data_IF_442748755282
#
_entry.id   IF_442748755282
#
_cell.length_a   1.000
_cell.length_b   1.000
_cell.length_c   1.000
_cell.angle_alpha   90.00
_cell.angle_beta   90.00
_cell.angle_gamma   90.00
#
_symmetry.space_group_name_H-M   'P 1'
#
loop_
_entity.id
_entity.type
_entity.pdbx_description
1 polymer ?
#
# COMPACT_ATOMS: atom_id res chain seq x y z
N UNK A 1 33.15 -29.14 1.79
CA UNK A 1 33.54 -27.86 2.87
C UNK A 1 33.56 -26.89 2.98
N UNK A 2 34.41 -25.82 2.29
CA UNK A 2 34.56 -24.58 1.87
C UNK A 2 33.32 -23.78 1.56
N UNK A 3 32.60 -24.36 0.57
CA UNK A 3 30.94 -23.76 0.02
C UNK A 3 29.94 -23.76 1.08
N UNK A 4 30.19 -24.71 2.33
CA UNK A 4 29.13 -24.42 3.43
C UNK A 4 29.79 -23.56 4.31
N UNK A 5 30.91 -23.26 4.35
CA UNK A 5 31.86 -22.34 5.10
C UNK A 5 31.17 -21.13 4.91
N UNK A 6 30.95 -20.82 3.78
CA UNK A 6 31.10 -19.22 2.63
C UNK A 6 29.11 -19.26 3.22
N UNK A 7 28.17 -20.28 2.77
CA UNK A 7 27.02 -20.14 2.53
C UNK A 7 26.29 -19.73 3.85
N UNK A 8 27.09 -20.44 5.23
CA UNK A 8 27.25 -20.77 6.83
C UNK A 8 27.65 -18.82 7.03
N UNK A 9 28.27 -18.25 6.83
CA UNK A 9 28.74 -17.17 6.94
C UNK A 9 28.30 -15.98 6.50
N UNK A 10 27.81 -16.15 5.21
CA UNK A 10 26.50 -14.76 4.55
C UNK A 10 25.28 -15.07 5.43
N UNK A 11 24.36 -16.18 5.57
CA UNK A 11 23.86 -16.19 6.85
C UNK A 11 23.94 -15.53 7.75
N UNK A 12 24.63 -16.08 8.63
CA UNK A 12 24.79 -15.51 10.01
C UNK A 12 25.26 -14.02 9.96
N UNK A 13 25.83 -13.41 8.77
CA UNK A 13 26.03 -11.50 8.39
C UNK A 13 24.80 -11.34 7.85
N UNK A 14 23.38 -11.99 7.30
CA UNK A 14 22.25 -11.38 6.74
C UNK A 14 21.32 -11.42 7.99
N UNK A 15 21.39 -12.40 9.08
CA UNK A 15 20.85 -12.31 10.12
C UNK A 15 21.27 -11.37 11.18
N UNK A 16 22.55 -10.86 11.48
CA UNK A 16 22.91 -10.13 12.13
C UNK A 16 22.70 -8.64 11.95
N UNK A 17 22.81 -8.54 10.68
CA UNK A 17 22.51 -7.36 9.50
C UNK A 17 20.84 -7.20 9.98
N UNK A 18 20.28 -7.99 10.45
CA UNK A 18 18.64 -7.24 10.41
C UNK A 18 17.87 -7.13 8.88
N UNK A 19 18.79 -8.10 7.85
CA UNK A 19 18.19 -8.50 6.62
C UNK A 19 17.40 -9.57 6.61
N UNK A 20 17.33 -10.17 7.26
CA UNK A 20 16.73 -11.46 7.69
C UNK A 20 15.53 -11.30 8.66
N UNK A 21 15.48 -10.30 9.58
CA UNK A 21 15.28 -10.25 10.90
C UNK A 21 14.05 -10.25 10.79
N UNK A 22 12.95 -11.02 11.62
CA UNK A 22 11.76 -10.98 11.95
C UNK A 22 11.34 -9.97 12.88
N UNK A 23 9.92 -9.57 12.64
CA UNK A 23 9.77 -8.45 13.83
C UNK A 23 9.62 -8.53 15.05
N UNK A 24 10.89 -7.83 15.50
CA UNK A 24 11.09 -8.31 16.99
C UNK A 24 9.22 -8.40 17.60
N UNK A 25 8.90 -9.43 17.94
CA UNK A 25 7.63 -9.87 18.17
C UNK A 25 7.65 -9.39 19.85
N UNK A 26 6.53 -8.36 20.40
CA UNK A 26 6.22 -7.22 22.04
C UNK A 26 5.33 -8.21 22.17
N UNK A 27 5.86 -8.91 23.64
CA UNK A 27 3.97 -9.72 24.23
C UNK A 27 3.28 -8.27 24.86
N UNK A 28 2.18 -8.32 24.82
CA UNK A 28 1.26 -6.97 25.00
C UNK A 28 -0.01 -7.75 25.55
N UNK A 29 -0.47 -7.16 26.55
CA UNK A 29 -1.62 -7.95 27.19
C UNK A 29 -2.98 -7.97 26.41
N UNK A 30 -3.67 -9.05 26.68
CA UNK A 30 -4.70 -9.48 25.72
C UNK A 30 -5.95 -9.70 26.57
N UNK A 31 -6.29 -9.08 27.34
CA UNK A 31 -7.78 -8.68 28.34
C UNK A 31 -8.80 -9.61 27.76
N UNK A 32 -8.69 -10.03 26.87
CA UNK A 32 -9.96 -10.89 26.23
C UNK A 32 -9.76 -12.20 26.21
N UNK A 33 -8.33 -12.32 26.58
CA UNK A 33 -7.83 -13.77 26.36
C UNK A 33 -7.76 -14.35 28.28
N UNK A 34 -8.01 -13.02 28.79
CA UNK A 34 -7.51 -13.73 30.36
C UNK A 34 -9.02 -13.98 30.93
N UNK A 35 -8.64 -15.25 32.00
CA UNK A 35 -9.47 -16.23 32.30
C UNK A 35 -9.23 -15.78 33.89
N UNK A 36 -10.17 -16.59 34.67
CA UNK A 36 -10.49 -16.60 36.48
C UNK A 36 -10.84 -17.83 36.85
N UNK A 37 -10.75 -18.55 37.83
CA UNK A 37 -11.12 -19.91 38.81
C UNK A 37 -11.74 -19.15 39.89
N UNK A 38 -12.67 -18.67 40.53
CA UNK A 38 -13.65 -18.46 41.60
C UNK A 38 -13.76 -20.00 42.14
N UNK A 39 -13.40 -20.07 43.16
CA UNK A 39 -13.56 -21.19 44.45
C UNK A 39 -14.57 -20.90 45.53
N UNK A 40 -15.65 -21.69 46.29
CA UNK A 40 -16.27 -21.39 47.21
C UNK A 40 -16.61 -22.89 47.98
N UNK A 41 -16.15 -22.45 49.17
CA UNK A 41 -15.91 -23.42 50.33
C UNK A 41 -16.70 -23.28 51.24
N UNK A 42 -17.37 -24.14 51.94
CA UNK A 42 -18.09 -24.25 53.27
C UNK A 42 -17.15 -24.96 54.79
N UNK A 43 -16.41 -23.91 55.38
CA UNK A 43 -15.05 -24.44 56.19
C UNK A 43 -15.94 -23.79 58.13
N UNK A 44 -16.03 -24.73 58.56
CA UNK A 44 -16.62 -24.85 59.95
C UNK A 44 -17.71 -24.27 60.10
N UNK A 45 -18.81 -23.92 59.15
CA UNK A 45 -19.91 -23.09 58.94
C UNK A 45 -19.85 -21.82 58.55
N UNK A 46 -18.72 -21.46 58.08
CA UNK A 46 -18.41 -20.09 57.00
C UNK A 46 -18.45 -20.24 56.15
N UNK A 47 -18.58 -19.17 55.16
CA UNK A 47 -18.19 -19.60 53.63
C UNK A 47 -16.86 -18.59 53.28
N UNK A 48 -16.08 -19.48 52.77
CA UNK A 48 -14.79 -19.61 52.47
C UNK A 48 -14.23 -19.75 50.87
N UNK A 49 -14.03 -18.61 50.32
CA UNK A 49 -13.79 -17.84 48.54
C UNK A 49 -12.29 -17.88 48.66
N UNK A 50 -11.85 -18.37 47.28
CA UNK A 50 -10.35 -18.06 47.07
C UNK A 50 -10.72 -17.86 45.39
N UNK A 51 -9.47 -16.95 44.67
CA UNK A 51 -9.62 -16.93 43.26
C UNK A 51 -8.46 -17.30 42.56
N UNK A 52 -8.40 -17.65 41.40
CA UNK A 52 -6.75 -17.84 41.01
C UNK A 52 -6.90 -16.62 40.02
N UNK A 53 -6.47 -15.45 39.31
CA UNK A 53 -6.02 -14.94 37.73
C UNK A 53 -5.36 -15.53 36.65
N UNK A 54 -5.54 -15.77 35.77
CA UNK A 54 -4.76 -15.83 34.60
C UNK A 54 -4.84 -14.73 33.81
N UNK A 55 -3.93 -14.24 33.54
CA UNK A 55 -3.46 -13.15 32.77
C UNK A 55 -2.48 -13.57 31.59
N UNK A 56 -3.56 -13.40 30.56
CA UNK A 56 -3.08 -13.31 28.90
C UNK A 56 -2.15 -12.35 28.24
N UNK A 57 -1.35 -13.21 27.36
CA UNK A 57 -0.47 -12.07 26.50
C UNK A 57 -0.10 -12.72 25.32
N UNK A 58 -0.83 -12.23 24.20
CA UNK A 58 -0.10 -12.09 22.86
C UNK A 58 1.07 -11.84 22.52
N UNK A 59 1.60 -12.28 21.39
CA UNK A 59 2.77 -11.90 20.49
C UNK A 59 2.39 -11.06 19.63
N UNK A 60 2.59 -10.17 19.39
CA UNK A 60 2.50 -8.90 18.42
C UNK A 60 3.57 -8.49 17.31
N UNK A 61 3.67 -8.55 16.44
CA UNK A 61 4.65 -7.96 15.20
C UNK A 61 4.12 -6.40 14.61
N UNK A 62 4.98 -5.72 15.46
CA UNK A 62 4.85 -4.54 14.27
C UNK A 62 4.88 -4.41 13.13
N UNK A 63 3.92 -3.56 12.50
CA UNK A 63 4.24 -2.90 11.41
C UNK A 63 5.10 -2.26 11.41
N UNK A 64 6.46 -2.62 10.53
CA UNK A 64 7.89 -1.28 10.97
C UNK A 64 7.54 -0.19 10.00
N UNK A 65 6.73 -0.37 8.65
CA UNK A 65 6.49 0.56 7.30
C UNK A 65 6.04 -0.11 6.50
N UNK A 66 5.13 1.05 6.34
CA UNK A 66 3.40 1.28 5.31
C UNK A 66 4.14 1.41 3.96
N UNK A 67 4.35 0.61 2.83
CA UNK A 67 4.98 1.20 1.57
C UNK A 67 3.64 1.74 0.61
N UNK A 68 3.33 2.98 0.19
CA UNK A 68 2.13 3.45 -0.42
C UNK A 68 2.81 3.72 -1.84
N UNK A 69 2.04 2.55 -2.46
CA UNK A 69 2.42 2.72 -4.57
C UNK A 69 1.38 3.38 -4.97
N UNK A 70 1.93 4.45 -5.48
CA UNK A 70 1.36 5.58 -6.66
C UNK A 70 0.49 4.95 -7.60
N UNK A 71 -1.28 5.02 -7.74
CA UNK A 71 -1.98 4.45 -8.77
C UNK A 71 -1.66 5.74 -9.74
N UNK A 72 -1.34 5.21 -11.30
CA UNK A 72 -1.57 6.37 -12.28
C UNK A 72 -2.84 6.27 -12.95
N UNK A 73 -3.25 7.22 -13.28
CA UNK A 73 -4.48 7.52 -14.19
C UNK A 73 -4.62 7.74 -15.81
N UNK A 74 -4.80 7.38 -16.93
CA UNK A 74 -4.31 7.68 -17.67
C UNK A 74 -5.92 8.35 -18.63
N UNK A 75 -5.70 9.41 -19.51
CA UNK A 75 -6.50 10.09 -20.12
C UNK A 75 -6.90 9.95 -21.47
N UNK A 76 -7.98 9.76 -22.34
CA UNK A 76 -7.46 10.16 -23.56
C UNK A 76 -8.64 10.83 -24.15
N UNK A 77 -7.84 12.11 -24.74
CA UNK A 77 -9.01 12.78 -25.10
C UNK A 77 -9.82 12.20 -26.77
N UNK A 78 -10.84 12.62 -27.35
CA UNK A 78 -11.44 12.59 -28.10
C UNK A 78 -10.72 13.51 -29.26
N UNK A 79 -10.71 13.37 -30.66
CA UNK A 79 -10.47 14.65 -31.37
C UNK A 79 -11.22 14.87 -32.03
N UNK A 80 -11.74 16.34 -32.15
CA UNK A 80 -12.83 16.96 -32.69
C UNK A 80 -12.66 17.54 -33.85
N UNK A 81 -13.65 16.80 -34.94
CA UNK A 81 -12.99 17.09 -36.38
C UNK A 81 -13.69 18.71 -36.64
N UNK A 82 -12.61 19.47 -37.10
CA UNK A 82 -12.13 21.11 -37.46
C UNK A 82 -12.95 20.76 -38.96
N UNK A 83 -14.33 21.33 -39.12
CA UNK A 83 -14.85 21.70 -40.37
C UNK A 83 -14.39 22.24 -41.61
N UNK A 84 -14.48 21.81 -42.51
CA UNK A 84 -13.58 22.52 -44.13
C UNK A 84 -13.56 23.84 -44.43
N UNK A 85 -12.10 24.00 -44.92
CA UNK A 85 -12.58 25.80 -45.48
C UNK A 85 -13.01 25.86 -46.84
N UNK A 86 -13.87 26.94 -46.92
CA UNK A 86 -14.26 27.38 -48.16
C UNK A 86 -13.67 28.31 -48.70
N UNK A 87 -13.04 27.72 -50.04
CA UNK A 87 -12.30 28.90 -50.90
C UNK A 87 -13.38 29.73 -51.63
N UNK A 88 -12.71 31.16 -51.55
CA UNK A 88 -13.44 32.18 -52.34
C UNK A 88 -13.48 31.89 -53.53
N UNK A 89 -14.41 31.96 -54.60
CA UNK A 89 -14.46 32.00 -56.12
C UNK A 89 -14.18 33.46 -56.68
N UNK A 90 -12.41 33.39 -57.37
CA UNK A 90 -12.54 34.68 -58.04
C UNK A 90 -13.36 35.21 -59.49
N UNK A 91 -14.08 36.05 -59.46
CA UNK A 91 -14.99 36.24 -60.63
C UNK A 91 -13.86 38.14 -61.66
N UNK A 92 -13.56 36.83 -62.74
CA UNK A 92 -12.97 37.60 -64.00
C UNK A 92 -13.82 38.74 -65.25
N UNK A 93 -13.69 39.67 -65.46
CA UNK A 93 -14.41 40.09 -66.49
C UNK A 93 -12.91 40.52 -67.36
N UNK A 94 -13.20 40.01 -68.60
CA UNK A 94 -11.37 40.71 -69.48
C UNK A 94 -11.51 41.73 -70.09
N UNK A 95 -10.71 42.19 -70.11
CA UNK A 95 -10.42 43.50 -71.03
C UNK A 95 -10.55 43.35 -72.57
N UNK A 96 -11.01 44.60 -72.89
CA UNK A 96 -11.30 44.75 -74.28
C UNK A 96 -10.74 46.39 -74.76
N UNK A 97 -9.70 46.48 -75.39
CA UNK A 97 -9.00 48.26 -75.67
C UNK A 97 -8.86 47.93 -76.98
N UNK A 98 -9.18 49.24 -77.61
CA UNK A 98 -9.28 49.64 -78.77
C UNK A 98 -9.14 51.12 -79.14
N UNK A 99 -8.09 51.78 -79.01
CA UNK A 99 -6.99 52.66 -79.66
C UNK A 99 -7.97 54.27 -80.24
N UNK A 100 -7.30 55.32 -80.13
CA UNK A 100 -7.54 56.82 -80.42
C UNK A 100 -6.62 56.91 -81.84
N UNK A 101 -7.34 57.00 -82.75
CA UNK A 101 -6.23 57.85 -84.50
C UNK A 101 -5.44 58.67 -83.97
N UNK A 102 -4.63 59.01 -84.98
CA UNK A 102 -3.42 59.79 -84.86
C UNK A 102 -3.07 59.45 -86.09
#
# INVERSE_FOLDING_TARGET
MKVAVVLLSVFACSVSAGLLAAPASVLVRTPSLDSAVIKSDRLGGNFAYSSVEGHSYAAISPVVQNVVSPVAVSYTAHQVPVGYAVSPAIHGYAGHGNVIVG
#
